data_IF_155202109140
#
_entry.id   IF_155202109140
#
_cell.length_a   1.000
_cell.length_b   1.000
_cell.length_c   1.000
_cell.angle_alpha   90.00
_cell.angle_beta   90.00
_cell.angle_gamma   90.00
#
_symmetry.space_group_name_H-M   'P 1'
#
loop_
_entity.id
_entity.type
_entity.pdbx_description
1 polymer ?
#
# COMPACT_ATOMS: atom_id res chain seq x y z
N UNK A 1 10.28 -30.76 1.49
CA UNK A 1 10.57 -30.15 2.18
C UNK A 1 10.80 -29.73 3.43
N UNK A 2 9.52 -29.96 4.54
CA UNK A 2 9.04 -30.22 5.81
C UNK A 2 10.03 -31.62 6.41
N UNK A 3 9.33 -32.48 5.50
CA UNK A 3 10.38 -33.71 6.24
C UNK A 3 11.79 -33.41 6.18
N UNK A 4 12.64 -33.23 4.84
CA UNK A 4 13.88 -32.80 5.16
C UNK A 4 14.56 -31.93 5.92
N UNK A 5 13.69 -30.93 6.60
CA UNK A 5 14.05 -30.16 7.72
C UNK A 5 13.61 -30.66 8.77
N UNK A 6 12.72 -31.38 9.16
CA UNK A 6 12.61 -32.67 9.83
C UNK A 6 13.35 -33.61 10.49
N UNK A 7 14.49 -34.11 9.35
CA UNK A 7 14.89 -35.30 9.39
C UNK A 7 16.57 -34.27 9.63
N UNK A 8 16.61 -33.01 9.72
CA UNK A 8 17.80 -32.37 9.85
C UNK A 8 18.01 -32.01 11.16
N UNK A 9 17.15 -31.67 11.69
CA UNK A 9 17.02 -31.20 13.18
C UNK A 9 15.95 -31.14 14.07
N UNK A 10 14.79 -32.17 13.66
CA UNK A 10 13.88 -32.62 14.83
C UNK A 10 12.98 -30.98 14.53
N UNK A 11 11.86 -31.84 15.53
CA UNK A 11 11.07 -30.64 15.86
C UNK A 11 11.43 -29.06 16.17
N UNK A 12 12.78 -28.75 16.26
CA UNK A 12 13.43 -27.45 16.80
C UNK A 12 13.73 -27.00 15.23
N UNK A 13 14.55 -27.63 14.14
CA UNK A 13 14.38 -27.18 12.89
C UNK A 13 13.06 -27.15 12.77
N UNK A 14 11.85 -27.71 12.70
CA UNK A 14 10.93 -27.63 11.52
C UNK A 14 10.25 -26.34 12.44
N UNK A 15 10.37 -25.77 13.69
CA UNK A 15 9.69 -24.66 13.87
C UNK A 15 10.14 -23.41 14.17
N UNK A 16 11.66 -23.52 13.81
CA UNK A 16 11.79 -22.57 13.44
C UNK A 16 11.75 -22.02 12.13
N UNK A 17 11.93 -23.64 11.08
CA UNK A 17 11.32 -23.13 9.50
C UNK A 17 9.99 -22.42 9.27
N UNK A 18 8.95 -23.24 10.38
CA UNK A 18 7.86 -22.49 9.81
C UNK A 18 7.47 -21.03 10.81
N UNK A 19 8.48 -20.65 11.67
CA UNK A 19 8.28 -18.94 12.22
C UNK A 19 8.69 -18.60 11.30
N UNK A 20 10.12 -18.81 10.15
CA UNK A 20 10.35 -18.11 9.28
C UNK A 20 9.83 -18.33 8.12
N UNK A 21 8.91 -19.02 7.90
CA UNK A 21 7.64 -18.87 6.60
C UNK A 21 6.68 -18.01 7.12
N UNK A 22 6.08 -17.97 8.25
CA UNK A 22 4.93 -17.26 8.60
C UNK A 22 5.81 -15.77 8.39
N UNK A 23 6.40 -15.73 9.19
CA UNK A 23 7.21 -13.80 9.63
C UNK A 23 7.54 -13.64 7.75
N UNK A 24 8.34 -14.22 7.04
CA UNK A 24 8.63 -13.90 5.66
C UNK A 24 7.20 -13.79 4.80
N UNK A 25 5.93 -14.50 4.85
CA UNK A 25 4.88 -14.07 4.35
C UNK A 25 4.33 -12.87 5.35
N UNK A 26 4.07 -12.58 6.35
CA UNK A 26 3.78 -11.43 7.13
C UNK A 26 4.13 -10.09 6.69
N UNK A 27 5.24 -10.07 6.16
CA UNK A 27 6.26 -9.21 5.62
C UNK A 27 5.81 -8.68 4.26
N UNK A 28 5.83 -9.77 3.34
CA UNK A 28 5.38 -9.53 1.93
C UNK A 28 4.07 -9.00 1.83
N UNK A 29 2.87 -9.58 3.05
CA UNK A 29 1.54 -9.14 2.51
C UNK A 29 2.02 -7.69 3.27
N UNK A 30 2.48 -7.08 4.43
CA UNK A 30 2.64 -6.02 5.05
C UNK A 30 3.01 -4.81 3.83
N UNK A 31 3.94 -5.41 3.09
CA UNK A 31 4.76 -4.46 1.69
C UNK A 31 3.33 -3.70 0.84
N UNK A 32 2.59 -5.38 0.40
CA UNK A 32 1.54 -5.42 -0.20
C UNK A 32 0.38 -4.73 -0.10
N UNK A 33 0.32 -4.80 1.41
CA UNK A 33 -0.77 -3.94 1.82
C UNK A 33 -0.76 -2.17 1.88
N UNK A 34 0.68 -1.98 2.25
CA UNK A 34 1.08 -1.22 2.21
C UNK A 34 1.49 0.10 0.72
N UNK A 35 1.92 -0.80 -0.13
CA UNK A 35 2.44 -0.52 -0.92
C UNK A 35 0.83 0.11 -1.85
N UNK A 36 -0.65 -0.76 -1.70
CA UNK A 36 -1.69 -0.40 -2.08
C UNK A 36 -2.43 0.08 -1.75
N UNK A 37 -1.76 0.61 -0.12
CA UNK A 37 -3.06 0.76 0.18
C UNK A 37 -4.37 2.06 0.01
N UNK A 38 -5.71 2.15 -0.08
CA UNK A 38 -6.59 2.69 -0.54
C UNK A 38 -6.61 3.32 -1.78
N UNK A 39 -5.49 3.35 -2.44
CA UNK A 39 -5.56 4.29 -3.84
C UNK A 39 -6.61 3.16 -4.90
N UNK A 40 -6.80 4.00 -5.47
CA UNK A 40 -7.99 3.26 -6.30
C UNK A 40 -7.77 3.98 -7.83
N UNK A 41 -8.14 2.62 -9.03
CA UNK A 41 -8.08 3.31 -10.34
C UNK A 41 -9.53 2.81 -10.88
N UNK A 42 -9.87 3.95 -11.92
CA UNK A 42 -10.98 3.20 -12.64
C UNK A 42 -11.01 2.05 -13.52
N UNK A 43 -11.59 1.01 -13.32
CA UNK A 43 -11.75 -0.09 -13.68
C UNK A 43 -11.73 -0.06 -15.43
N UNK A 44 -10.95 -0.84 -16.05
CA UNK A 44 -10.69 -1.18 -17.25
C UNK A 44 -9.31 -0.46 -17.97
N UNK A 45 -8.79 0.78 -16.70
CA UNK A 45 -7.47 1.68 -17.66
C UNK A 45 -6.51 0.96 -17.44
N UNK A 46 -4.94 1.68 -17.80
CA UNK A 46 -3.61 1.15 -17.51
C UNK A 46 -3.42 1.53 -16.27
N UNK A 47 -2.61 0.30 -15.43
CA UNK A 47 -2.14 0.76 -13.99
C UNK A 47 -1.01 1.40 -14.32
N UNK A 48 -0.84 2.79 -13.54
CA UNK A 48 0.35 4.25 -13.61
C UNK A 48 0.56 4.49 -12.32
N UNK A 49 1.52 4.67 -12.52
CA UNK A 49 2.34 4.95 -10.69
C UNK A 49 1.62 5.61 -9.83
N UNK A 50 1.01 6.42 -9.88
CA UNK A 50 -0.02 6.94 -9.08
C UNK A 50 -1.28 5.58 -8.47
N UNK A 51 -0.87 4.52 -8.49
CA UNK A 51 -2.16 3.61 -8.00
C UNK A 51 -1.70 2.71 -6.97
N UNK A 52 -0.44 3.29 -6.31
CA UNK A 52 1.15 2.52 -5.39
C UNK A 52 1.80 3.55 -4.61
N UNK A 53 2.03 3.27 -3.46
CA UNK A 53 3.00 4.13 -2.58
C UNK A 53 3.99 3.45 -2.54
N UNK A 54 5.17 4.59 -2.99
CA UNK A 54 6.45 4.66 -2.79
C UNK A 54 7.41 5.12 -1.70
N UNK A 55 8.63 5.08 -1.38
CA UNK A 55 9.30 5.81 -0.65
C UNK A 55 10.93 5.95 -1.24
N UNK A 56 11.00 7.14 -1.01
CA UNK A 56 12.27 7.69 -1.83
C UNK A 56 13.76 7.28 -0.57
N UNK A 57 13.13 6.87 0.56
CA UNK A 57 14.19 6.52 1.65
C UNK A 57 14.85 5.93 1.00
N UNK A 58 16.66 6.31 1.25
CA UNK A 58 17.99 5.80 0.75
C UNK A 58 18.24 4.14 1.74
N UNK A 59 17.83 4.16 2.69
CA UNK A 59 18.28 3.25 3.69
C UNK A 59 17.16 1.74 3.12
N UNK A 60 15.96 2.24 3.10
CA UNK A 60 15.24 1.42 2.70
C UNK A 60 15.41 0.50 1.16
N UNK A 61 15.72 2.12 0.12
CA UNK A 61 16.21 1.33 -1.01
C UNK A 61 17.32 0.54 -0.68
N UNK A 62 18.20 0.59 0.05
CA UNK A 62 19.56 -0.23 0.11
C UNK A 62 19.07 -1.72 0.67
N UNK A 63 18.23 -1.17 1.26
CA UNK A 63 17.93 -2.59 3.03
C UNK A 63 17.36 -3.72 1.84
N UNK A 64 16.14 -3.00 0.92
CA UNK A 64 15.42 -3.89 0.24
C UNK A 64 15.17 -3.88 -1.30
N UNK A 65 16.61 -3.49 -1.81
CA UNK A 65 17.01 -3.34 -3.18
C UNK A 65 16.02 -2.43 -3.83
N UNK A 66 15.54 -1.89 -3.68
CA UNK A 66 15.40 -0.80 -4.59
C UNK A 66 13.33 -0.87 -4.19
N UNK A 67 13.16 -1.94 -3.72
CA UNK A 67 11.53 -2.46 -3.73
C UNK A 67 10.73 -1.61 -3.24
N UNK A 68 11.19 -0.70 -2.69
CA UNK A 68 10.27 0.68 -2.51
C UNK A 68 10.10 1.85 -3.42
N UNK A 69 10.54 1.89 -4.50
CA UNK A 69 10.51 2.33 -5.60
C UNK A 69 8.99 1.80 -6.67
N UNK A 70 8.27 1.44 -5.77
CA UNK A 70 7.20 0.46 -6.02
C UNK A 70 6.24 1.15 -7.69
N UNK A 71 5.98 2.40 -7.64
CA UNK A 71 5.45 3.08 -8.48
C UNK A 71 6.26 2.65 -10.00
N UNK A 72 7.32 3.02 -9.80
CA UNK A 72 7.92 2.48 -11.21
C UNK A 72 8.07 0.93 -11.67
N UNK A 73 8.21 0.31 -10.52
CA UNK A 73 8.02 -1.07 -10.39
C UNK A 73 6.32 -1.55 -10.70
N UNK A 74 5.36 -1.24 -10.72
CA UNK A 74 3.62 -1.38 -11.10
C UNK A 74 3.23 -0.55 -12.55
N UNK A 75 4.45 0.38 -13.03
CA UNK A 75 4.34 0.84 -14.26
C UNK A 75 4.82 -0.05 -14.98
N UNK A 76 6.26 -0.25 -14.77
CA UNK A 76 6.87 -1.24 -15.58
C UNK A 76 7.43 -2.52 -14.63
N UNK A 77 7.00 -3.54 -14.77
CA UNK A 77 7.33 -4.42 -13.69
C UNK A 77 8.50 -5.59 -14.44
N UNK A 78 9.34 -5.06 -15.61
CA UNK A 78 9.96 -5.28 -16.83
C UNK A 78 11.47 -5.14 -16.24
N UNK A 79 11.05 -3.65 -15.47
CA UNK A 79 12.21 -3.22 -14.99
C UNK A 79 13.57 -4.30 -13.96
N UNK A 80 14.53 -4.11 -13.63
CA UNK A 80 15.50 -5.07 -12.78
C UNK A 80 15.39 -4.06 -11.79
N UNK A 81 15.43 -4.46 -10.44
CA UNK A 81 15.68 -3.81 -9.29
C UNK A 81 16.13 -2.90 -9.83
N UNK A 82 17.62 -3.17 -10.17
CA UNK A 82 18.57 -2.10 -9.44
C UNK A 82 18.31 -0.89 -10.88
N UNK A 83 17.45 -1.04 -11.77
CA UNK A 83 17.10 0.52 -12.59
C UNK A 83 15.90 1.10 -12.10
N UNK A 84 15.47 0.26 -11.50
CA UNK A 84 13.62 0.98 -10.49
C UNK A 84 14.07 2.53 -10.63
N UNK A 85 13.70 3.19 -11.18
CA UNK A 85 13.23 4.85 -10.35
C UNK A 85 12.57 5.57 -9.54
N UNK A 86 13.15 6.67 -8.57
CA UNK A 86 12.46 7.20 -7.83
C UNK A 86 11.32 8.02 -8.56
N UNK A 87 9.88 8.50 -8.48
CA UNK A 87 9.29 8.94 -8.83
C UNK A 87 8.39 10.18 -7.44
N UNK A 88 9.05 11.84 -7.55
CA UNK A 88 9.04 12.82 -6.38
C UNK A 88 7.53 12.57 -6.26
N UNK A 89 6.61 12.83 -7.67
CA UNK A 89 5.31 13.61 -7.33
C UNK A 89 4.23 12.47 -7.42
N UNK A 90 4.50 10.92 -6.45
CA UNK A 90 3.80 10.05 -6.39
C UNK A 90 3.15 9.99 -5.19
N UNK A 91 2.69 9.08 -5.08
CA UNK A 91 2.09 8.58 -3.50
C UNK A 91 3.24 8.33 -2.90
N UNK A 92 3.32 8.82 -1.65
CA UNK A 92 4.91 8.33 -0.51
C UNK A 92 4.52 8.02 0.31
N UNK A 93 4.77 7.38 1.16
CA UNK A 93 4.60 7.26 2.43
C UNK A 93 5.48 8.02 3.34
N UNK A 94 4.80 8.28 4.62
CA UNK A 94 5.35 9.25 5.65
C UNK A 94 5.91 9.12 6.22
N UNK A 95 6.80 7.73 5.98
CA UNK A 95 8.26 8.02 6.70
C UNK A 95 9.01 6.72 5.73
N UNK A 96 10.36 6.52 6.16
CA UNK A 96 10.80 5.19 5.34
C UNK A 96 9.74 4.16 5.35
N UNK A 97 10.25 3.14 3.93
CA UNK A 97 9.07 2.36 4.05
C UNK A 97 9.26 1.37 4.78
N UNK A 98 10.43 0.83 5.51
CA UNK A 98 10.65 0.12 6.55
C UNK A 98 9.95 0.55 7.78
N UNK A 99 9.80 1.76 8.17
CA UNK A 99 9.53 2.47 9.29
C UNK A 99 7.92 2.34 8.96
N UNK A 100 7.48 2.95 7.86
CA UNK A 100 5.95 2.83 7.76
C UNK A 100 5.12 1.50 7.62
N UNK A 101 5.96 0.30 7.51
CA UNK A 101 5.38 -1.12 7.75
C UNK A 101 5.38 -1.72 8.83
N UNK A 102 6.06 -0.90 9.54
CA UNK A 102 5.79 -1.25 11.17
C UNK A 102 4.62 -0.63 11.70
N UNK A 103 4.14 0.50 10.98
CA UNK A 103 2.82 0.85 11.93
C UNK A 103 1.62 0.21 10.96
N UNK A 104 1.84 -0.40 10.09
CA UNK A 104 0.78 -1.56 9.74
C UNK A 104 0.18 -2.17 10.62
N UNK A 105 1.38 -2.58 11.60
CA UNK A 105 0.45 -3.80 12.24
C UNK A 105 -0.05 -2.42 13.79
N UNK A 106 -0.47 -1.59 13.64
CA UNK A 106 -0.82 -1.13 14.66
C UNK A 106 -1.94 -0.28 14.21
N UNK A 107 -3.14 -0.53 13.60
CA UNK A 107 -4.39 -0.13 12.89
C UNK A 107 -4.43 1.25 13.66
N UNK A 108 -4.50 1.90 14.74
CA UNK A 108 -4.81 3.56 14.93
C UNK A 108 -3.62 4.41 14.52
N UNK A 109 -2.43 3.78 14.60
CA UNK A 109 -1.30 4.66 14.18
C UNK A 109 -1.38 4.71 12.81
N UNK A 110 -1.34 3.65 12.24
CA UNK A 110 -1.85 3.38 10.65
C UNK A 110 -2.99 4.83 10.39
N UNK A 111 -4.37 4.74 10.82
CA UNK A 111 -4.91 5.46 10.25
C UNK A 111 -4.42 7.11 10.64
N UNK A 112 -4.05 7.23 11.49
CA UNK A 112 -3.28 8.61 11.96
C UNK A 112 -2.20 9.07 10.90
N UNK A 113 -1.49 8.46 10.44
CA UNK A 113 -0.49 8.70 9.52
C UNK A 113 -0.29 8.09 8.36
N UNK A 114 -1.41 7.57 7.67
CA UNK A 114 -1.78 7.50 6.30
C UNK A 114 -3.18 7.64 6.08
N UNK A 115 -4.11 7.85 6.74
CA UNK A 115 -5.72 8.62 6.62
C UNK A 115 -5.38 10.05 6.12
N UNK A 116 -4.41 11.02 6.66
CA UNK A 116 -4.75 12.09 6.16
C UNK A 116 -3.93 12.05 4.58
N UNK A 117 -2.90 11.34 4.82
CA UNK A 117 -2.14 11.54 3.18
C UNK A 117 -2.80 10.79 2.42
N UNK A 118 -3.99 9.71 2.58
CA UNK A 118 -4.63 9.03 1.65
C UNK A 118 -5.92 10.41 0.96
N UNK A 119 -6.05 10.85 2.09
CA UNK A 119 -7.38 12.12 1.80
C UNK A 119 -6.50 13.29 0.55
N UNK A 120 -5.01 13.27 0.88
CA UNK A 120 -4.72 14.44 0.45
C UNK A 120 -4.64 13.98 -1.03
N UNK A 121 -4.04 12.95 -1.54
CA UNK A 121 -4.79 11.91 -2.86
C UNK A 121 -5.83 11.97 -3.58
N UNK A 122 -6.73 11.70 -2.62
CA UNK A 122 -8.13 11.54 -3.33
C UNK A 122 -8.26 13.15 -3.84
N UNK A 123 -8.31 13.93 -2.40
CA UNK A 123 -8.80 15.46 -3.05
C UNK A 123 -8.04 15.98 -3.77
N UNK A 124 -6.73 16.01 -3.97
CA UNK A 124 -5.55 17.15 -4.56
C UNK A 124 -5.48 15.83 -6.18
N UNK A 125 -5.11 14.77 -6.20
CA UNK A 125 -4.23 14.40 -7.17
C UNK A 125 -5.12 13.24 -8.61
N UNK A 126 -6.27 12.76 -7.26
CA UNK A 126 -6.91 11.56 -8.00
C UNK A 126 -7.78 12.45 -9.01
N UNK A 127 -8.25 11.30 -10.53
CA UNK A 127 -9.25 11.54 -11.65
C UNK A 127 -10.72 11.84 -10.36
N UNK A 128 -11.47 12.35 -11.59
CA UNK A 128 -12.91 12.76 -11.14
C UNK A 128 -13.68 11.19 -11.04
N UNK A 129 -13.65 10.14 -11.60
CA UNK A 129 -13.09 9.05 -11.67
C UNK A 129 -12.61 7.90 -10.30
N UNK A 130 -11.70 8.38 -10.24
CA UNK A 130 -11.04 7.50 -9.03
C UNK A 130 -11.47 8.37 -7.84
N UNK A 131 -11.52 9.30 -7.48
CA UNK A 131 -12.58 10.23 -6.09
C UNK A 131 -13.94 9.95 -6.00
N UNK A 132 -14.43 9.59 -7.25
CA UNK A 132 -16.06 9.01 -6.93
C UNK A 132 -15.66 7.71 -6.59
N UNK A 133 -15.13 6.59 -6.56
CA UNK A 133 -14.43 5.24 -6.17
C UNK A 133 -13.91 5.21 -4.92
N UNK A 134 -13.03 6.01 -4.84
CA UNK A 134 -12.44 6.19 -3.50
C UNK A 134 -13.29 7.04 -2.48
N UNK A 135 -14.33 8.16 -2.96
CA UNK A 135 -15.76 8.33 -1.61
C UNK A 135 -16.25 7.11 -1.50
N UNK A 136 -16.91 6.46 -1.95
CA UNK A 136 -17.68 4.80 -2.30
C UNK A 136 -16.44 4.16 -0.80
N UNK A 137 -15.52 4.09 -1.21
CA UNK A 137 -14.55 3.11 -0.33
C UNK A 137 -14.49 3.62 0.97
N UNK A 138 -14.17 5.17 0.91
CA UNK A 138 -14.19 5.70 2.00
C UNK A 138 -15.18 5.86 3.03
N UNK A 139 -16.78 6.07 2.62
CA UNK A 139 -17.71 5.70 3.34
C UNK A 139 -18.01 4.27 3.84
N UNK A 140 -17.47 3.21 3.36
CA UNK A 140 -17.49 2.39 3.85
C UNK A 140 -15.82 1.57 5.19
N UNK A 141 -15.41 2.39 4.78
CA UNK A 141 -14.00 2.27 5.47
C UNK A 141 -13.99 1.52 7.07
N UNK A 142 -15.01 2.59 8.13
CA UNK A 142 -15.07 2.29 9.28
C UNK A 142 -14.12 3.24 9.88
N UNK A 143 -13.88 4.03 9.12
CA UNK A 143 -12.46 5.08 9.14
C UNK A 143 -12.69 6.87 9.99
N UNK A 144 -13.57 7.02 10.67
CA UNK A 144 -13.98 8.43 11.03
C UNK A 144 -13.57 9.38 10.33
N UNK A 145 -12.31 9.54 9.35
CA UNK A 145 -11.44 10.52 8.84
C UNK A 145 -11.74 10.70 7.60
N UNK A 146 -12.13 9.31 6.76
CA UNK A 146 -12.17 8.85 5.65
C UNK A 146 -13.45 9.26 5.16
N UNK A 147 -14.55 8.51 6.42
CA UNK A 147 -16.14 8.51 5.99
C UNK A 147 -16.18 10.49 6.45
N UNK A 148 -15.90 11.14 6.99
CA UNK A 148 -15.93 12.29 7.05
C UNK A 148 -16.08 13.04 5.75
N UNK A 149 -14.67 12.77 4.83
CA UNK A 149 -14.06 12.94 3.35
C UNK A 149 -15.25 12.53 2.51
N UNK A 150 -15.77 11.67 2.27
CA UNK A 150 -16.84 10.46 1.70
C UNK A 150 -18.33 11.41 2.09
N UNK A 151 -18.86 12.38 3.10
CA UNK A 151 -19.79 13.00 3.63
C UNK A 151 -19.64 13.93 2.77
N UNK A 152 -18.59 14.91 2.70
CA UNK A 152 -18.00 16.18 2.00
C UNK A 152 -18.19 15.93 0.63
N UNK A 153 -17.68 14.85 0.03
CA UNK A 153 -17.67 14.85 -1.21
C UNK A 153 -19.08 14.44 -1.92
N UNK A 154 -19.92 13.65 -1.29
CA UNK A 154 -21.24 13.44 -1.77
C UNK A 154 -22.09 14.34 -1.35
N UNK A 155 -22.23 15.44 -0.38
CA UNK A 155 -22.86 16.72 -0.36
C UNK A 155 -22.70 17.20 -1.64
N UNK A 156 -21.43 17.73 -2.23
CA UNK A 156 -20.76 18.61 -2.91
C UNK A 156 -21.51 17.86 -4.37
N UNK A 157 -21.50 16.96 -4.76
CA UNK A 157 -21.50 15.40 -5.80
C UNK A 157 -22.68 14.57 -5.32
N UNK A 158 -24.14 15.29 -5.30
CA UNK A 158 -25.35 14.45 -5.24
C UNK A 158 -25.64 13.41 -6.58
N UNK A 159 -25.29 13.72 -7.80
CA UNK A 159 -25.28 13.32 -9.27
C UNK A 159 -24.29 11.95 -8.51
N UNK A 160 -23.10 11.52 -7.84
CA UNK A 160 -22.22 10.45 -7.78
C UNK A 160 -23.22 9.50 -6.85
N UNK A 161 -24.21 9.67 -6.61
CA UNK A 161 -24.70 8.70 -5.26
C UNK A 161 -25.51 7.86 -6.15
N UNK A 162 -26.26 8.16 -7.42
CA UNK A 162 -27.28 7.42 -8.42
C UNK A 162 -26.60 6.84 -9.34
N UNK A 163 -25.35 6.91 -10.04
CA UNK A 163 -24.73 6.63 -10.88
C UNK A 163 -23.88 5.06 -10.12
N UNK A 164 -24.46 4.05 -10.81
CA UNK A 164 -23.92 2.65 -11.09
C UNK A 164 -24.07 2.16 -12.40
#
# INVERSE_FOLDING_TARGET
MLTLVYLAGGLFALGAYLLACVWSKLTLETFNYMGHYGLVRVPGTPVRPAHSWNSNSRISAIALFNLPRHSHHHADGTVPYQGLKAYPNMPTTPTSYLGTSLCAYIPPLWNKLLGPKLLDWDENHATSGERKIAARQNAASGIPLLEESAKRYFASHPEAIAAE
#
